data_IF_652525697861
#
_entry.id   IF_652525697861
#
_cell.length_a   1.000
_cell.length_b   1.000
_cell.length_c   1.000
_cell.angle_alpha   90.00
_cell.angle_beta   90.00
_cell.angle_gamma   90.00
#
_symmetry.space_group_name_H-M   'P 1'
#
loop_
_entity.id
_entity.type
_entity.pdbx_description
1 polymer ?
#
# COMPACT_ATOMS: atom_id res chain seq x y z
N UNK A 1 6.64 1.44 24.51
CA UNK A 1 6.25 1.54 23.19
C UNK A 1 7.70 0.88 22.46
N UNK A 2 6.81 0.12 21.37
CA UNK A 2 7.97 -0.28 20.35
C UNK A 2 8.02 0.28 19.20
N UNK A 3 8.68 0.47 18.37
CA UNK A 3 8.75 0.98 17.00
C UNK A 3 9.00 -0.47 16.09
N UNK A 4 9.22 -0.25 14.68
CA UNK A 4 9.18 -1.23 13.64
C UNK A 4 9.12 -0.42 12.07
N UNK A 5 10.57 -0.40 11.86
CA UNK A 5 10.55 0.21 10.32
C UNK A 5 12.13 1.25 10.32
N UNK A 6 11.56 1.84 9.19
CA UNK A 6 13.28 2.78 8.72
C UNK A 6 13.47 3.53 10.30
N UNK A 7 15.01 4.19 10.21
CA UNK A 7 14.97 5.16 10.98
C UNK A 7 14.66 6.33 11.77
N UNK A 8 14.58 6.68 9.90
CA UNK A 8 14.60 8.39 9.36
C UNK A 8 13.45 8.92 10.12
N UNK A 9 12.25 7.52 9.85
CA UNK A 9 10.75 8.28 10.30
C UNK A 9 9.92 7.86 11.46
N UNK A 10 10.95 7.05 12.54
CA UNK A 10 10.90 6.87 14.10
C UNK A 10 10.18 7.88 14.99
N UNK A 11 11.25 9.00 14.67
CA UNK A 11 10.80 10.07 16.07
C UNK A 11 9.48 10.65 15.33
N UNK A 12 9.07 10.76 14.33
CA UNK A 12 7.87 11.38 13.37
C UNK A 12 7.08 10.40 13.74
N UNK A 13 7.50 9.27 13.53
CA UNK A 13 5.82 8.24 13.82
C UNK A 13 5.50 8.29 14.98
N UNK A 14 6.44 8.13 16.25
CA UNK A 14 6.73 7.74 17.85
C UNK A 14 5.89 8.87 18.35
N UNK A 15 5.83 10.52 17.96
CA UNK A 15 4.65 11.63 17.92
C UNK A 15 3.41 11.33 18.16
N UNK A 16 2.96 10.13 17.23
CA UNK A 16 1.20 9.84 17.74
C UNK A 16 1.03 8.91 19.02
N UNK A 17 2.33 9.12 19.63
CA UNK A 17 1.64 7.82 21.15
C UNK A 17 0.72 9.16 21.82
N UNK A 18 1.42 10.77 21.38
CA UNK A 18 0.87 11.27 22.12
C UNK A 18 -0.98 11.75 21.77
N UNK A 19 -1.22 11.28 21.11
CA UNK A 19 -2.53 12.18 20.55
C UNK A 19 -3.82 11.73 21.31
N UNK A 20 -4.61 12.12 21.73
CA UNK A 20 -6.18 12.22 22.41
C UNK A 20 -6.68 11.01 21.83
N UNK A 21 -7.14 9.48 22.59
CA UNK A 21 -7.92 8.91 22.23
C UNK A 21 -8.82 8.42 22.75
N UNK A 22 -9.39 9.02 23.91
CA UNK A 22 -10.65 8.81 24.05
C UNK A 22 -11.86 8.74 23.51
N UNK A 23 -12.37 9.53 22.82
CA UNK A 23 -13.22 9.14 21.83
C UNK A 23 -13.33 8.05 20.59
N UNK A 24 -12.40 7.54 20.73
CA UNK A 24 -12.09 6.23 20.06
C UNK A 24 -12.15 5.19 21.20
N UNK A 25 -11.82 5.07 21.93
CA UNK A 25 -12.64 4.13 23.09
C UNK A 25 -14.37 4.51 23.86
N UNK A 26 -14.83 5.59 23.34
CA UNK A 26 -16.01 5.84 24.16
C UNK A 26 -16.74 4.85 22.44
N UNK A 27 -16.13 5.44 21.45
CA UNK A 27 -16.88 5.31 20.25
C UNK A 27 -16.87 3.30 20.73
N UNK A 28 -15.77 2.58 20.45
CA UNK A 28 -16.04 0.67 20.68
C UNK A 28 -17.04 0.92 22.04
N UNK A 29 -17.00 1.42 22.97
CA UNK A 29 -17.85 1.12 24.38
C UNK A 29 -18.95 1.29 23.79
N UNK A 30 -20.04 2.48 22.92
CA UNK A 30 -21.35 2.15 22.42
C UNK A 30 -21.97 1.50 22.20
N UNK A 31 -20.55 0.44 21.26
CA UNK A 31 -21.26 -0.70 20.57
C UNK A 31 -20.40 -2.24 21.82
N UNK A 32 -20.52 -2.20 22.88
CA UNK A 32 -19.81 -3.21 23.57
C UNK A 32 -21.07 -4.57 23.35
N UNK A 33 -22.21 -4.43 23.83
CA UNK A 33 -23.11 -5.00 23.97
C UNK A 33 -23.82 -5.85 22.49
N UNK A 34 -22.94 -5.30 21.02
CA UNK A 34 -23.70 -5.58 20.01
C UNK A 34 -22.07 -6.25 19.53
N UNK A 35 -20.53 -6.32 20.01
CA UNK A 35 -19.10 -6.68 19.87
C UNK A 35 -19.00 -8.25 20.44
N UNK A 36 -18.93 -9.20 19.78
CA UNK A 36 -18.89 -9.92 19.83
C UNK A 36 -17.41 -10.52 20.28
N UNK A 37 -17.17 -10.79 21.84
CA UNK A 37 -15.78 -11.03 22.00
C UNK A 37 -15.00 -9.34 21.69
N UNK A 38 -15.76 -8.34 22.43
CA UNK A 38 -15.73 -6.94 22.41
C UNK A 38 -13.82 -6.55 22.09
N UNK A 39 -13.56 -7.59 22.87
CA UNK A 39 -11.90 -7.01 23.45
C UNK A 39 -10.76 -7.50 22.09
N UNK A 40 -11.35 -8.08 21.16
CA UNK A 40 -10.99 -8.68 19.89
C UNK A 40 -11.32 -6.96 18.34
N UNK A 41 -12.38 -6.16 19.10
CA UNK A 41 -12.34 -5.04 18.09
C UNK A 41 -11.22 -3.96 18.38
N UNK A 42 -11.17 -2.97 17.19
CA UNK A 42 -10.54 -1.63 17.52
C UNK A 42 -11.17 -0.91 16.90
N UNK A 43 -10.95 0.46 17.15
CA UNK A 43 -11.29 1.68 16.43
C UNK A 43 -10.37 2.24 15.47
N UNK A 44 -10.20 2.10 14.44
CA UNK A 44 -8.94 2.43 13.33
C UNK A 44 -9.87 3.60 12.46
N UNK A 45 -8.22 4.38 12.82
CA UNK A 45 -8.54 5.95 12.07
C UNK A 45 -7.62 5.53 10.55
N UNK A 46 -7.81 6.13 9.59
CA UNK A 46 -7.22 6.45 8.50
C UNK A 46 -7.17 7.47 7.66
N UNK A 47 -6.22 7.92 7.46
CA UNK A 47 -5.55 9.18 6.38
C UNK A 47 -5.13 9.33 4.87
N UNK A 48 -5.82 8.58 4.00
CA UNK A 48 -5.41 8.20 2.63
C UNK A 48 -5.24 9.65 2.28
N UNK A 49 -3.87 9.01 1.55
CA UNK A 49 -3.24 10.85 0.74
C UNK A 49 -3.30 10.70 -0.99
N UNK A 50 -2.89 11.38 -1.59
CA UNK A 50 -2.74 11.09 -2.96
C UNK A 50 -1.62 10.65 -3.59
N UNK A 51 -0.70 10.40 -2.92
CA UNK A 51 0.20 9.85 -3.15
C UNK A 51 0.38 8.51 -2.36
N UNK A 52 -0.93 8.14 -2.18
CA UNK A 52 -1.61 6.46 -1.95
C UNK A 52 -0.96 5.65 -0.93
N UNK A 53 0.08 6.43 -0.10
CA UNK A 53 0.50 5.67 1.43
C UNK A 53 -0.76 6.32 2.25
N UNK A 54 -0.50 5.54 3.53
CA UNK A 54 -2.05 5.46 4.69
C UNK A 54 -1.38 6.04 5.94
N UNK A 55 -1.56 6.99 6.86
CA UNK A 55 -1.44 7.01 7.97
C UNK A 55 -2.34 6.17 8.59
N UNK A 56 -2.43 4.94 9.32
CA UNK A 56 -3.20 4.70 10.44
C UNK A 56 -2.63 4.92 11.60
N UNK A 57 -4.10 5.03 12.65
CA UNK A 57 -4.13 5.21 13.96
C UNK A 57 -5.18 3.65 14.50
N UNK A 58 -5.10 2.80 15.42
CA UNK A 58 -5.48 1.71 15.82
C UNK A 58 -5.68 1.87 17.39
N UNK A 59 -7.01 2.09 17.72
CA UNK A 59 -7.00 2.00 19.15
C UNK A 59 -7.93 0.78 19.79
N UNK A 60 -7.43 0.23 20.46
CA UNK A 60 -8.02 -0.48 21.29
C UNK A 60 -9.22 -0.81 22.48
N UNK A 61 -9.45 -1.97 22.92
CA UNK A 61 -10.79 -1.12 24.06
C UNK A 61 -10.16 -0.77 25.33
N UNK A 62 -8.96 -0.90 25.40
CA UNK A 62 -8.11 -0.27 26.84
C UNK A 62 -7.47 0.98 26.74
N UNK A 63 -7.76 1.31 25.06
CA UNK A 63 -7.12 2.59 24.72
C UNK A 63 -5.71 2.82 24.52
N UNK A 64 -5.13 1.26 24.13
CA UNK A 64 -3.76 0.97 23.46
C UNK A 64 -3.90 1.12 22.25
N UNK A 65 -2.66 2.14 21.34
CA UNK A 65 -2.37 2.54 20.18
C UNK A 65 -1.55 1.32 19.83
N UNK A 66 -2.00 1.19 18.42
CA UNK A 66 -0.82 0.82 17.15
C UNK A 66 -1.14 2.46 15.89
N UNK A 67 0.04 2.85 15.69
CA UNK A 67 -0.13 3.59 14.48
C UNK A 67 0.95 2.94 13.56
N UNK A 68 1.21 3.65 12.27
CA UNK A 68 1.25 2.81 11.27
C UNK A 68 1.36 3.65 9.92
N UNK A 69 2.79 3.05 9.09
CA UNK A 69 2.16 4.06 7.49
C UNK A 69 2.05 3.01 6.70
N UNK A 70 1.05 2.72 6.36
CA UNK A 70 1.12 1.34 5.06
C UNK A 70 0.68 1.85 3.98
N UNK A 71 1.31 0.51 3.37
CA UNK A 71 0.94 0.96 1.71
C UNK A 71 -0.66 0.75 1.20
N UNK A 72 -1.64 0.45 1.17
CA UNK A 72 -2.65 0.69 1.29
C UNK A 72 -3.53 1.28 2.77
N UNK A 73 -4.67 1.55 2.16
CA UNK A 73 -5.41 1.98 3.48
C UNK A 73 -6.25 1.03 4.16
N UNK A 74 -6.02 1.07 5.55
CA UNK A 74 -6.30 -0.28 6.11
C UNK A 74 -7.76 -0.54 6.58
N UNK A 75 -8.70 0.80 5.79
CA UNK A 75 -10.14 0.39 6.35
C UNK A 75 -11.07 -0.57 4.71
N UNK A 76 -9.95 -0.17 3.76
CA UNK A 76 -10.40 -1.01 2.37
C UNK A 76 -10.21 -2.20 2.65
N UNK A 77 -9.03 -2.70 3.28
CA UNK A 77 -8.82 -4.26 3.83
C UNK A 77 -9.12 -4.95 5.07
N UNK A 78 -9.49 -4.14 6.03
CA UNK A 78 -10.65 -4.38 6.93
C UNK A 78 -11.80 -3.94 6.99
N UNK A 79 -12.88 -4.39 6.55
CA UNK A 79 -14.66 -4.14 6.52
C UNK A 79 -14.82 -3.44 7.46
N UNK A 80 -15.21 -2.45 8.25
CA UNK A 80 -15.51 -1.88 9.23
C UNK A 80 -17.10 -2.08 9.65
N UNK A 81 -17.00 -2.85 10.79
CA UNK A 81 -18.49 -3.16 11.06
C UNK A 81 -19.27 -2.11 11.78
N UNK A 82 -18.45 -0.98 12.23
CA UNK A 82 -19.79 0.24 12.09
C UNK A 82 -18.63 1.12 12.18
N UNK A 83 -19.18 2.29 10.52
CA UNK A 83 -18.69 3.13 10.45
C UNK A 83 -18.84 4.28 11.29
N UNK A 84 -17.22 4.45 11.50
CA UNK A 84 -17.16 5.94 12.51
C UNK A 84 -16.79 7.59 12.05
N UNK A 85 -17.94 8.16 12.64
CA UNK A 85 -17.26 9.63 12.37
C UNK A 85 -16.45 10.94 13.53
N UNK A 86 -15.94 9.54 14.59
CA UNK A 86 -15.26 9.99 14.86
C UNK A 86 -13.89 10.82 14.66
N UNK A 87 -13.01 11.77 14.79
CA UNK A 87 -11.78 12.01 14.38
C UNK A 87 -11.18 12.76 15.77
N UNK A 88 -9.56 11.92 15.60
CA UNK A 88 -8.85 12.33 15.58
C UNK A 88 -7.97 13.33 15.92
N UNK A 89 -7.83 14.58 16.85
CA UNK A 89 -7.73 15.96 16.76
C UNK A 89 -6.01 16.04 16.69
N UNK A 90 -5.28 16.42 16.23
CA UNK A 90 -3.67 16.46 15.20
C UNK A 90 -3.42 15.44 14.89
N UNK A 91 -4.33 14.30 14.08
CA UNK A 91 -4.02 13.64 13.23
C UNK A 91 -3.30 13.98 12.02
N UNK A 92 -4.40 15.09 11.21
CA UNK A 92 -4.31 15.48 10.25
C UNK A 92 -2.62 16.39 9.98
N UNK A 93 -2.26 17.15 11.08
CA UNK A 93 -1.22 17.59 11.28
C UNK A 93 -0.53 16.81 11.24
N UNK A 94 -0.08 15.46 11.96
CA UNK A 94 0.71 14.61 12.05
C UNK A 94 0.62 14.05 10.07
N UNK A 95 0.16 13.69 10.41
CA UNK A 95 -0.40 13.19 8.37
C UNK A 95 0.67 14.22 7.15
N UNK A 96 0.25 15.62 7.42
CA UNK A 96 1.29 16.33 6.61
C UNK A 96 2.56 16.90 7.00
N UNK A 97 2.77 16.40 8.18
CA UNK A 97 4.20 16.72 8.92
C UNK A 97 4.90 15.44 7.83
N UNK A 98 4.37 14.14 8.14
CA UNK A 98 4.71 12.76 7.65
C UNK A 98 4.96 13.21 6.16
N UNK A 99 3.75 12.79 5.72
CA UNK A 99 3.96 12.53 3.91
C UNK A 99 4.01 14.13 3.38
N UNK A 100 3.93 15.16 3.58
CA UNK A 100 4.15 16.47 3.22
C UNK A 100 2.86 16.68 2.65
N UNK A 101 1.84 15.79 2.88
CA UNK A 101 0.35 15.39 2.41
C UNK A 101 -1.13 15.75 2.86
N UNK A 102 -2.09 16.20 2.91
CA UNK A 102 -3.04 16.21 3.68
C UNK A 102 -4.07 15.36 2.84
N UNK A 103 -5.10 14.99 4.15
CA UNK A 103 -6.19 14.08 3.78
C UNK A 103 -7.07 14.40 4.35
N UNK A 104 -8.22 13.14 4.13
CA UNK A 104 -9.90 13.25 5.18
C UNK A 104 -9.67 11.91 5.78
N UNK A 105 -9.97 11.88 7.24
CA UNK A 105 -9.74 10.85 8.51
C UNK A 105 -11.55 10.45 7.96
N UNK A 106 -10.96 8.75 7.79
CA UNK A 106 -11.58 7.91 7.57
C UNK A 106 -11.54 6.98 8.81
N UNK A 107 -12.76 6.89 10.01
CA UNK A 107 -12.96 5.79 10.61
C UNK A 107 -13.84 4.70 10.65
N UNK A 108 -13.23 3.43 11.70
CA UNK A 108 -14.57 2.80 11.89
C UNK A 108 -14.08 1.35 12.70
N UNK A 109 -14.90 0.41 13.70
CA UNK A 109 -14.57 -0.34 14.04
C UNK A 109 -14.38 -1.51 13.16
N UNK A 110 -13.26 -2.36 13.49
CA UNK A 110 -12.72 -3.37 12.95
C UNK A 110 -12.59 -4.50 13.83
N UNK A 111 -12.33 -5.58 13.37
CA UNK A 111 -12.08 -7.11 13.94
C UNK A 111 -10.66 -7.16 13.35
N UNK A 112 -10.17 -7.59 14.92
CA UNK A 112 -8.45 -7.82 14.69
C UNK A 112 -8.28 -9.40 14.43
N UNK A 113 -7.23 -9.72 13.65
CA UNK A 113 -6.08 -8.62 13.07
C UNK A 113 -5.95 -7.64 12.25
N UNK A 114 -5.05 -6.81 12.47
CA UNK A 114 -5.15 -6.12 10.85
C UNK A 114 -4.66 -6.54 9.94
N UNK A 115 -5.08 -6.67 8.93
CA UNK A 115 -5.05 -6.99 7.81
C UNK A 115 -4.20 -6.28 6.59
N UNK A 116 -2.92 -5.10 6.95
CA UNK A 116 -2.43 -4.20 6.32
C UNK A 116 -0.88 -4.51 5.87
N UNK A 117 -0.37 -4.45 5.16
CA UNK A 117 0.82 -4.04 4.56
C UNK A 117 1.85 -2.66 5.69
N UNK A 118 2.84 -2.62 6.22
CA UNK A 118 2.99 -1.45 6.74
C UNK A 118 4.48 -0.93 6.27
N UNK A 119 4.92 -0.19 5.58
CA UNK A 119 6.57 0.37 5.95
C UNK A 119 7.10 0.58 7.15
N UNK A 120 6.15 1.15 8.03
CA UNK A 120 6.75 1.20 9.45
C UNK A 120 5.65 1.29 10.53
N UNK A 121 5.81 0.88 11.41
CA UNK A 121 4.90 0.92 12.71
C UNK A 121 4.93 0.99 13.90
N UNK A 122 4.36 1.59 15.35
CA UNK A 122 5.18 1.29 15.80
C UNK A 122 3.49 1.79 17.22
N UNK A 123 3.62 1.42 18.53
CA UNK A 123 2.38 1.29 19.38
C UNK A 123 2.60 0.48 20.87
N UNK A 124 1.95 0.34 21.64
CA UNK A 124 2.15 0.16 23.11
C UNK A 124 2.64 -1.69 22.48
N UNK A 125 3.35 -2.05 23.80
CA UNK A 125 4.64 -2.90 23.46
C UNK A 125 3.47 -4.47 23.29
N UNK A 126 2.44 -4.51 24.63
CA UNK A 126 1.77 -6.03 24.62
C UNK A 126 0.73 -6.04 23.18
N UNK A 127 0.30 -4.54 22.83
CA UNK A 127 -0.56 -4.51 21.99
C UNK A 127 -0.02 -4.97 20.55
N UNK A 128 1.20 -4.45 20.25
CA UNK A 128 1.88 -4.43 19.03
C UNK A 128 2.05 -5.92 18.83
N UNK A 129 3.20 -6.63 19.85
CA UNK A 129 3.46 -7.91 19.91
C UNK A 129 2.36 -8.80 19.78
N UNK A 130 0.86 -8.46 20.28
CA UNK A 130 0.11 -9.80 20.14
C UNK A 130 -0.35 -9.96 18.39
N UNK A 131 -0.47 -8.44 17.95
CA UNK A 131 -1.12 -8.40 16.17
C UNK A 131 0.31 -9.07 15.73
N UNK A 132 1.30 -9.04 15.94
CA UNK A 132 2.55 -9.71 15.18
C UNK A 132 2.96 -10.86 15.59
N UNK A 133 2.66 -11.29 16.94
CA UNK A 133 2.56 -13.16 17.33
C UNK A 133 1.46 -13.67 16.63
N UNK A 134 0.15 -13.21 15.95
CA UNK A 134 -0.71 -13.86 15.37
C UNK A 134 -0.45 -13.67 13.81
N UNK A 135 0.21 -13.08 13.58
CA UNK A 135 0.96 -12.90 11.91
C UNK A 135 1.45 -13.93 11.65
N UNK A 136 2.31 -14.51 12.35
CA UNK A 136 3.46 -15.27 12.52
C UNK A 136 2.54 -16.72 12.87
N UNK A 137 1.52 -16.59 13.59
CA UNK A 137 0.53 -18.44 13.74
C UNK A 137 0.18 -18.22 12.20
N UNK A 138 -0.49 -17.51 11.62
CA UNK A 138 -0.84 -17.38 10.34
C UNK A 138 -0.33 -17.41 9.07
N UNK A 139 1.00 -17.51 9.22
CA UNK A 139 2.18 -17.27 8.31
C UNK A 139 1.86 -16.01 7.36
N UNK A 140 1.18 -15.36 7.66
CA UNK A 140 1.17 -13.81 6.79
C UNK A 140 2.19 -12.44 7.25
N UNK A 141 2.31 -12.01 6.78
CA UNK A 141 3.23 -10.97 6.91
C UNK A 141 2.79 -9.26 6.64
N UNK A 142 2.29 -8.76 7.70
CA UNK A 142 1.57 -7.22 7.40
C UNK A 142 1.99 -6.56 7.99
N UNK A 143 2.05 -6.43 9.40
CA UNK A 143 2.44 -5.26 10.35
C UNK A 143 3.83 -5.84 10.73
N UNK A 144 4.34 -6.89 10.55
CA UNK A 144 5.78 -7.35 10.85
C UNK A 144 6.77 -6.57 9.43
N UNK A 145 6.17 -6.65 8.14
CA UNK A 145 6.93 -6.44 7.17
C UNK A 145 8.15 -5.31 6.95
N UNK A 146 7.46 -4.50 8.40
CA UNK A 146 8.06 -3.39 8.71
C UNK A 146 9.70 -3.94 9.30
N UNK A 147 9.92 -4.88 9.85
CA UNK A 147 10.68 -5.43 9.94
C UNK A 147 11.95 -5.70 9.40
N UNK A 148 11.17 -5.37 8.19
CA UNK A 148 12.52 -6.03 6.68
C UNK A 148 12.71 -4.86 5.62
N UNK A 149 12.17 -3.48 6.50
CA UNK A 149 12.06 -2.19 5.87
C UNK A 149 13.21 -1.33 6.64
N UNK A 150 14.26 -0.81 6.08
CA UNK A 150 15.16 0.06 6.24
C UNK A 150 15.27 1.42 5.80
N UNK A 151 16.40 1.83 5.97
CA UNK A 151 16.33 3.60 5.69
C UNK A 151 16.13 3.76 3.80
N UNK A 152 16.77 2.83 3.07
CA UNK A 152 17.17 2.26 1.71
C UNK A 152 16.19 1.76 1.36
N UNK A 153 15.62 0.72 1.82
CA UNK A 153 14.33 0.16 1.14
C UNK A 153 12.88 1.11 1.16
N UNK A 154 12.80 2.02 2.64
CA UNK A 154 11.78 2.52 2.81
C UNK A 154 11.98 3.68 1.58
N UNK A 155 13.01 4.33 1.66
CA UNK A 155 12.92 5.91 0.23
C UNK A 155 12.75 5.00 -0.93
N UNK A 156 12.86 4.15 -1.40
CA UNK A 156 13.42 3.42 -2.59
C UNK A 156 11.37 2.76 -2.59
N UNK A 157 11.01 2.13 -1.96
CA UNK A 157 9.44 2.15 -1.61
C UNK A 157 8.72 3.30 -1.58
N UNK A 158 8.63 3.87 -1.45
CA UNK A 158 8.21 5.61 -1.48
C UNK A 158 8.39 6.48 -2.96
N UNK A 159 9.20 6.33 -3.58
CA UNK A 159 10.26 6.84 -4.28
C UNK A 159 9.77 6.19 -5.72
N UNK A 160 9.02 4.38 -5.66
CA UNK A 160 8.85 4.29 -7.13
C UNK A 160 6.77 3.77 -6.45
N UNK A 161 6.36 4.36 -5.06
CA UNK A 161 5.03 4.11 -5.25
C UNK A 161 4.04 5.24 -5.97
N UNK A 162 3.42 5.02 -7.10
CA UNK A 162 2.61 5.83 -8.16
C UNK A 162 3.51 6.40 -9.08
N UNK A 163 4.68 5.88 -8.93
CA UNK A 163 6.28 6.54 -10.16
C UNK A 163 5.78 6.30 -11.76
N UNK A 164 5.96 7.17 -12.50
CA UNK A 164 5.96 6.47 -13.86
C UNK A 164 7.21 6.69 -14.49
N UNK A 165 7.48 5.43 -15.32
CA UNK A 165 8.85 5.02 -15.68
C UNK A 165 8.41 5.05 -17.00
N UNK A 166 8.13 5.76 -17.66
CA UNK A 166 8.09 6.24 -19.48
C UNK A 166 6.09 5.66 -19.05
N UNK A 167 6.00 4.65 -19.81
CA UNK A 167 4.75 4.49 -20.38
C UNK A 167 4.01 3.28 -19.22
N UNK A 168 5.04 2.63 -18.37
CA UNK A 168 4.88 1.68 -17.13
C UNK A 168 4.58 2.87 -16.10
N UNK A 169 3.46 2.19 -14.55
CA UNK A 169 3.40 3.28 -13.50
C UNK A 169 3.47 1.77 -12.56
N UNK A 170 4.01 2.38 -11.61
CA UNK A 170 3.99 1.36 -10.30
C UNK A 170 3.11 1.73 -9.22
N UNK A 171 2.51 0.76 -8.67
CA UNK A 171 1.83 0.70 -6.92
C UNK A 171 2.40 -0.23 -6.49
N UNK A 172 2.42 0.22 -4.98
CA UNK A 172 2.60 -0.73 -4.08
C UNK A 172 1.31 -1.45 -3.29
N UNK A 173 1.03 -2.79 -3.49
CA UNK A 173 0.20 -3.53 -2.95
C UNK A 173 0.21 -4.52 -1.80
N UNK A 174 -0.49 -4.69 -1.01
CA UNK A 174 -0.50 -5.38 0.33
C UNK A 174 0.65 -6.94 0.01
N UNK A 175 0.47 -7.55 -1.38
CA UNK A 175 1.01 -8.64 -2.02
C UNK A 175 2.10 -8.95 -2.68
N UNK A 176 2.11 -7.74 -4.02
CA UNK A 176 3.26 -7.86 -4.68
C UNK A 176 3.32 -5.79 -5.09
N UNK A 177 4.51 -5.37 -5.87
CA UNK A 177 4.48 -4.35 -6.46
C UNK A 177 3.83 -4.01 -7.75
N UNK A 178 2.80 -3.41 -8.48
CA UNK A 178 1.80 -3.91 -9.14
C UNK A 178 2.82 -2.73 -10.60
N UNK A 179 3.15 -3.27 -12.01
CA UNK A 179 3.40 -2.40 -13.00
C UNK A 179 2.93 -2.44 -13.65
N UNK A 180 1.77 -1.56 -13.92
CA UNK A 180 0.94 -1.18 -14.64
C UNK A 180 1.07 -0.58 -16.08
N UNK A 181 0.87 -1.00 -17.02
CA UNK A 181 1.15 -0.25 -18.71
C UNK A 181 -0.02 0.56 -19.10
N UNK A 182 0.34 1.57 -19.57
CA UNK A 182 -0.44 2.56 -20.32
C UNK A 182 -0.16 2.50 -21.48
N UNK A 183 -1.40 3.23 -22.64
CA UNK A 183 -0.97 3.29 -23.94
C UNK A 183 -0.16 4.50 -23.70
N UNK A 184 0.60 4.99 -24.71
CA UNK A 184 1.48 5.63 -24.64
C UNK A 184 0.58 6.86 -25.37
N UNK A 185 1.11 8.32 -25.21
CA UNK A 185 0.41 9.43 -26.03
C UNK A 185 0.97 9.68 -27.60
N UNK A 186 2.06 9.05 -27.77
CA UNK A 186 2.71 9.38 -28.95
C UNK A 186 1.91 7.73 -30.34
N UNK A 187 1.61 7.07 -29.38
CA UNK A 187 1.19 5.93 -30.43
C UNK A 187 -0.65 6.11 -30.91
N UNK A 188 -1.07 5.85 -32.48
CA UNK A 188 -2.30 5.43 -32.56
C UNK A 188 -3.04 4.87 -31.71
N UNK A 189 -4.09 5.30 -31.29
CA UNK A 189 -5.21 4.31 -30.67
C UNK A 189 -5.48 2.95 -31.26
N UNK A 190 -5.72 2.86 -32.53
CA UNK A 190 -6.18 1.73 -33.42
C UNK A 190 -4.73 1.09 -33.27
N UNK A 191 -3.75 1.18 -33.14
CA UNK A 191 -2.39 0.13 -32.72
C UNK A 191 -2.31 -0.29 -31.42
N UNK A 192 -3.62 0.24 -30.63
CA UNK A 192 -3.43 -0.32 -29.19
C UNK A 192 -3.50 -1.83 -28.52
N UNK A 193 -4.60 -2.70 -29.67
CA UNK A 193 -4.60 -3.50 -29.24
C UNK A 193 -3.42 -4.15 -29.33
N UNK A 194 -2.42 -4.03 -30.92
CA UNK A 194 -1.33 -4.40 -30.85
C UNK A 194 -0.18 -4.26 -30.52
N UNK A 195 -0.18 -3.11 -29.40
CA UNK A 195 0.84 -2.76 -28.35
C UNK A 195 0.68 -3.83 -27.16
N UNK A 196 -0.83 -4.11 -26.86
CA UNK A 196 -1.17 -5.22 -26.06
C UNK A 196 -0.45 -6.67 -26.40
N UNK A 197 -1.15 -6.83 -27.37
CA UNK A 197 -0.48 -8.22 -27.61
C UNK A 197 1.21 -8.11 -27.67
N UNK A 198 2.00 -7.55 -27.89
CA UNK A 198 3.28 -7.33 -28.25
C UNK A 198 3.53 -7.41 -27.04
N UNK A 199 3.04 -6.37 -25.63
CA UNK A 199 3.45 -6.29 -24.23
C UNK A 199 3.44 -7.78 -23.71
N UNK A 200 1.92 -8.51 -24.25
CA UNK A 200 1.50 -9.75 -23.43
C UNK A 200 3.32 -11.15 -24.14
N UNK A 201 3.65 -10.60 -25.33
CA UNK A 201 4.75 -11.49 -25.74
C UNK A 201 5.85 -11.26 -25.09
N UNK A 202 6.66 -9.70 -24.81
CA UNK A 202 7.82 -9.04 -24.18
C UNK A 202 7.51 -9.98 -22.42
N UNK A 203 6.10 -9.31 -22.12
CA UNK A 203 6.09 -9.97 -20.80
C UNK A 203 6.42 -11.54 -20.36
N UNK A 204 6.28 -12.49 -21.29
CA UNK A 204 6.14 -13.74 -21.59
C UNK A 204 7.73 -14.21 -21.60
N UNK A 205 8.67 -13.32 -22.70
CA UNK A 205 9.85 -13.41 -22.67
C UNK A 205 10.28 -13.08 -21.12
N UNK A 206 10.44 -11.91 -20.73
CA UNK A 206 10.83 -11.66 -19.55
C UNK A 206 10.46 -12.70 -18.32
N UNK A 207 9.76 -13.16 -18.50
CA UNK A 207 9.18 -14.47 -17.61
C UNK A 207 8.61 -13.58 -16.40
N UNK A 208 8.33 -12.57 -16.93
CA UNK A 208 7.22 -11.40 -15.27
C UNK A 208 5.64 -12.12 -14.78
N UNK A 209 5.78 -12.62 -13.79
CA UNK A 209 4.44 -13.04 -13.21
C UNK A 209 3.20 -11.98 -13.84
N UNK A 210 2.09 -12.70 -13.84
CA UNK A 210 0.56 -11.56 -14.55
C UNK A 210 -0.22 -11.63 -12.56
N UNK A 211 -0.54 -10.56 -12.07
CA UNK A 211 -1.22 -10.48 -10.93
C UNK A 211 -2.24 -11.27 -11.28
N UNK A 212 -3.04 -12.17 -10.17
CA UNK A 212 -4.42 -12.81 -10.57
C UNK A 212 -5.28 -11.98 -10.73
N UNK A 213 -5.28 -10.57 -9.89
CA UNK A 213 -6.78 -9.68 -10.28
C UNK A 213 -5.42 -8.33 -10.48
N UNK A 214 -5.85 -8.09 -11.50
CA UNK A 214 -5.50 -6.58 -11.88
C UNK A 214 -7.53 -6.02 -11.99
N UNK A 215 -7.75 -5.93 -10.41
CA UNK A 215 -9.23 -5.41 -10.43
C UNK A 215 -8.28 -4.27 -10.94
N UNK A 216 -9.56 -3.04 -11.24
CA UNK A 216 -8.91 -1.76 -11.74
C UNK A 216 -8.56 -0.90 -10.63
N UNK A 217 -6.96 -1.09 -10.66
CA UNK A 217 -6.54 -0.52 -9.22
C UNK A 217 -7.26 1.40 -9.38
N UNK A 218 -7.41 1.96 -10.57
CA UNK A 218 -7.50 3.25 -10.20
C UNK A 218 -8.64 3.57 -11.43
N UNK A 219 -9.58 3.12 -11.65
CA UNK A 219 -10.72 3.60 -12.59
C UNK A 219 -10.02 3.70 -14.53
N UNK A 220 -8.71 3.41 -14.44
CA UNK A 220 -8.17 3.87 -15.53
C UNK A 220 -9.06 2.70 -16.91
N UNK A 221 -9.74 3.04 -17.85
CA UNK A 221 -10.27 2.41 -18.58
C UNK A 221 -9.63 1.73 -20.06
N UNK A 222 -8.26 1.94 -19.87
CA UNK A 222 -7.39 1.40 -20.67
C UNK A 222 -6.13 1.18 -20.35
N UNK A 223 -5.58 0.00 -19.99
CA UNK A 223 -4.33 -0.83 -19.83
C UNK A 223 -3.94 -1.62 -20.83
N UNK A 224 -2.63 -1.75 -21.15
CA UNK A 224 -2.09 -2.42 -22.26
C UNK A 224 -1.91 -3.60 -21.58
N UNK A 225 -1.13 -3.54 -20.51
CA UNK A 225 -0.06 -5.13 -19.78
C UNK A 225 -0.34 -4.76 -18.63
N UNK A 226 0.66 -5.33 -17.51
CA UNK A 226 0.83 -5.67 -16.59
C UNK A 226 1.36 -6.68 -16.02
N UNK A 227 2.54 -6.81 -14.79
CA UNK A 227 3.13 -7.25 -14.47
C UNK A 227 3.45 -7.11 -12.67
N UNK A 228 3.27 -8.28 -11.91
CA UNK A 228 3.60 -8.19 -10.53
C UNK A 228 5.17 -8.78 -10.59
N UNK A 229 6.06 -7.58 -9.65
CA UNK A 229 7.09 -8.01 -8.65
C UNK A 229 7.16 -8.13 -7.24
N UNK A 230 7.68 -9.31 -6.61
CA UNK A 230 7.54 -9.36 -5.50
C UNK A 230 8.56 -8.50 -4.56
N UNK A 231 8.49 -8.03 -3.15
CA UNK A 231 8.79 -7.85 -2.61
C UNK A 231 10.26 -8.49 -1.85
N UNK A 232 10.13 -9.72 -1.98
CA UNK A 232 11.55 -10.73 -1.56
C UNK A 232 12.61 -9.97 -2.67
N UNK A 233 11.83 -10.34 -3.72
CA UNK A 233 12.98 -9.81 -5.52
C UNK A 233 13.79 -8.14 -4.92
N UNK A 234 12.69 -7.29 -4.33
CA UNK A 234 13.25 -6.08 -4.25
C UNK A 234 13.97 -5.75 -3.09
N UNK A 235 13.73 -6.53 -1.88
CA UNK A 235 14.95 -6.72 -0.54
C UNK A 235 16.06 -7.46 -1.07
N UNK A 236 16.15 -8.28 -2.43
CA UNK A 236 17.24 -9.17 -2.40
C UNK A 236 18.35 -8.56 -3.79
N UNK A 237 17.85 -6.92 -4.18
CA UNK A 237 18.66 -5.68 -5.01
C UNK A 237 17.67 -5.73 -6.40
N UNK A 238 16.89 -6.38 -6.12
CA UNK A 238 15.95 -5.92 -7.85
C UNK A 238 15.34 -4.51 -8.37
N UNK A 239 15.70 -4.38 -9.07
CA UNK A 239 15.53 -2.63 -9.26
C UNK A 239 14.24 -2.33 -10.36
N UNK A 240 13.14 -2.43 -9.76
CA UNK A 240 11.87 -2.28 -10.09
C UNK A 240 11.63 -0.97 -11.48
N UNK A 241 12.52 -0.18 -11.30
CA UNK A 241 12.42 1.40 -12.26
C UNK A 241 13.13 0.34 -13.79
N UNK A 242 14.38 -0.02 -13.21
CA UNK A 242 15.25 -0.82 -14.36
C UNK A 242 14.25 -1.65 -15.17
N UNK A 243 13.29 -2.91 -14.38
CA UNK A 243 12.82 -3.70 -15.27
C UNK A 243 11.44 -3.21 -16.05
N UNK A 244 10.82 -2.21 -15.50
CA UNK A 244 9.89 -0.71 -15.90
C UNK A 244 10.34 -0.48 -17.46
N UNK A 245 11.42 0.21 -17.36
CA UNK A 245 12.15 0.79 -18.63
C UNK A 245 12.69 -0.32 -19.97
N UNK A 246 13.42 -1.21 -19.22
CA UNK A 246 13.67 -2.44 -20.08
C UNK A 246 12.58 -2.87 -20.97
N UNK A 247 11.15 -2.96 -19.95
CA UNK A 247 9.68 -3.61 -20.78
C UNK A 247 9.57 -2.32 -21.34
N UNK A 248 9.50 -1.48 -21.19
CA UNK A 248 9.05 -0.44 -22.29
C UNK A 248 9.45 0.01 -23.55
N UNK A 249 10.69 -0.26 -23.42
CA UNK A 249 11.98 -0.41 -24.42
C UNK A 249 11.53 -1.39 -25.55
N UNK A 250 11.29 -2.68 -24.80
CA UNK A 250 11.03 -3.75 -25.74
C UNK A 250 9.80 -3.94 -26.28
N UNK A 251 8.86 -3.26 -25.77
CA UNK A 251 7.76 -2.96 -26.28
C UNK A 251 7.65 -2.14 -27.44
N UNK A 252 8.35 -0.87 -27.29
CA UNK A 252 9.02 -0.02 -28.40
C UNK A 252 9.17 -0.11 -29.38
N UNK A 253 10.37 -1.17 -29.31
CA UNK A 253 11.27 -1.89 -30.20
C UNK A 253 10.11 -3.27 -31.26
N UNK A 254 9.32 -3.76 -30.04
CA UNK A 254 8.83 -4.92 -30.93
C UNK A 254 7.53 -3.74 -31.85
N UNK A 255 7.53 -2.92 -31.48
CA UNK A 255 5.93 -2.08 -31.99
C UNK A 255 6.52 -1.64 -33.20
N UNK A 256 7.67 -0.75 -33.57
CA UNK A 256 8.54 -0.27 -34.44
C UNK A 256 8.79 -1.29 -35.39
N UNK A 257 9.30 -2.22 -35.08
CA UNK A 257 9.55 -3.24 -36.43
C UNK A 257 8.23 -3.99 -36.86
N UNK A 258 7.11 -3.88 -36.22
CA UNK A 258 6.42 -4.46 -37.18
C UNK A 258 5.80 -3.59 -38.00
N UNK A 259 5.41 -2.19 -37.00
CA UNK A 259 4.81 -1.23 -38.28
C UNK A 259 5.92 -0.68 -39.26
N UNK A 260 7.00 -1.14 -39.51
CA UNK A 260 7.90 -0.23 -40.63
C UNK A 260 8.15 -1.57 -41.75
N UNK A 261 7.69 -2.72 -41.00
CA UNK A 261 7.22 -4.05 -41.81
C UNK A 261 5.94 -3.97 -42.88
N UNK A 262 5.11 -3.25 -41.89
CA UNK A 262 3.50 -3.16 -42.67
C UNK A 262 3.51 -1.93 -43.43
N UNK A 263 4.07 -0.94 -43.55
CA UNK A 263 4.59 0.06 -44.50
C UNK A 263 5.72 -0.11 -45.70
N UNK A 264 6.11 -1.48 -45.77
CA UNK A 264 6.70 -1.39 -46.89
C UNK A 264 6.22 -3.11 -47.65
#
# INVERSE_FOLDING_TARGET
MIYIGADSIKEKLKKLSDLDVLNSVLELRKHKDKLDEYHRHAHLTAISTEKSLTLFLCVDTKGRKIFGLSIQNPLERNSPIYVSKVRIPGLNEMCEKLLAEGGSQKGGIVRLPIDVRCLAVAGDDDFLRKEIFKEKVYGVTRLSFAEKVDDKLFDELVRIHGASFDFAKTYLTNDYILCVLFPPHDINKEHFVLLAEIAGLVRNEMGLSIPASVKPVMGHKKVLSSFAVLYEDVIDGLNVQEICRTFCDKVRRGYRSLITEIAN
#
